data_IF_211232347654
#
_entry.id   IF_211232347654
#
_cell.length_a   1.000
_cell.length_b   1.000
_cell.length_c   1.000
_cell.angle_alpha   90.00
_cell.angle_beta   90.00
_cell.angle_gamma   90.00
#
_symmetry.space_group_name_H-M   'P 1'
#
loop_
_entity.id
_entity.type
_entity.pdbx_description
1 polymer ?
#
# COMPACT_ATOMS: atom_id res chain seq x y z
N UNK A 1 22.72 -32.16 11.71
CA UNK A 1 22.55 -31.44 10.33
C UNK A 1 21.06 -31.59 9.94
N UNK A 2 20.59 -30.07 9.90
CA UNK A 2 19.43 -29.73 9.65
C UNK A 2 19.30 -29.98 8.01
N UNK A 3 18.36 -30.11 7.29
CA UNK A 3 18.14 -30.24 6.18
C UNK A 3 17.61 -28.65 6.01
N UNK A 4 18.18 -27.87 5.66
CA UNK A 4 17.71 -26.27 4.81
C UNK A 4 16.45 -27.03 3.93
N UNK A 5 15.24 -27.15 3.84
CA UNK A 5 13.98 -27.13 3.45
C UNK A 5 13.95 -26.09 2.66
N UNK A 6 14.35 -26.17 0.96
CA UNK A 6 14.29 -24.93 0.19
C UNK A 6 12.59 -24.59 -0.54
N UNK A 7 12.13 -23.61 0.30
CA UNK A 7 10.74 -23.37 -0.01
C UNK A 7 10.12 -23.41 -1.56
N UNK A 8 8.82 -23.89 -1.29
CA UNK A 8 8.46 -24.65 -2.81
C UNK A 8 8.65 -23.33 -4.09
N UNK A 9 8.67 -21.91 -3.41
CA UNK A 9 8.55 -20.84 -4.23
C UNK A 9 9.47 -20.25 -4.93
N UNK A 10 11.22 -21.21 -4.33
CA UNK A 10 12.33 -21.02 -5.09
C UNK A 10 12.94 -22.03 -6.42
N UNK A 11 11.60 -22.75 -6.13
CA UNK A 11 11.90 -24.36 -7.00
C UNK A 11 11.31 -23.85 -8.49
N UNK A 12 10.18 -23.05 -7.94
CA UNK A 12 9.20 -22.54 -9.40
C UNK A 12 9.72 -21.78 -10.43
N UNK A 13 10.94 -20.93 -9.33
CA UNK A 13 11.55 -19.86 -10.54
C UNK A 13 13.24 -20.32 -11.05
N UNK A 14 13.23 -21.86 -10.76
CA UNK A 14 14.05 -22.10 -11.86
C UNK A 14 13.93 -22.65 -13.55
N UNK A 15 12.45 -22.20 -13.51
CA UNK A 15 12.01 -22.69 -14.70
C UNK A 15 11.20 -21.56 -16.18
N UNK A 16 11.32 -20.13 -15.53
CA UNK A 16 10.53 -19.04 -15.34
C UNK A 16 11.98 -18.57 -16.29
N UNK A 17 11.63 -18.01 -18.18
CA UNK A 17 12.84 -17.38 -18.31
C UNK A 17 12.97 -15.71 -17.80
N UNK A 18 13.96 -15.14 -17.10
CA UNK A 18 13.89 -13.86 -16.41
C UNK A 18 13.36 -12.51 -17.23
N UNK A 19 12.47 -12.35 -16.39
CA UNK A 19 11.61 -10.77 -17.57
C UNK A 19 12.39 -9.30 -17.50
N UNK A 20 12.59 -8.66 -18.15
CA UNK A 20 13.59 -7.32 -17.76
C UNK A 20 12.48 -6.29 -17.69
N UNK A 21 13.12 -5.64 -16.94
CA UNK A 21 12.51 -4.10 -16.65
C UNK A 21 13.16 -2.79 -16.46
N UNK A 22 13.20 -1.77 -16.90
CA UNK A 22 13.36 -0.38 -16.75
C UNK A 22 13.79 -0.16 -15.20
N UNK A 23 13.02 -0.70 -14.64
CA UNK A 23 12.71 -0.13 -12.84
C UNK A 23 12.01 -1.32 -12.11
N UNK A 24 13.06 -2.05 -11.27
CA UNK A 24 12.32 -2.35 -10.14
C UNK A 24 12.05 -2.05 -8.93
N UNK A 25 10.93 -1.64 -7.97
CA UNK A 25 11.67 -0.93 -6.66
C UNK A 25 10.79 -2.23 -5.84
N UNK A 26 11.10 -2.76 -4.86
CA UNK A 26 11.38 -2.88 -3.68
C UNK A 26 10.49 -2.60 -2.35
N UNK A 27 9.37 -2.37 -2.09
CA UNK A 27 8.15 -1.82 -1.27
C UNK A 27 7.27 -1.23 -2.05
N UNK A 28 5.73 -1.16 -2.02
CA UNK A 28 5.11 -0.70 -2.82
C UNK A 28 4.29 0.54 -1.56
N UNK A 29 5.55 1.49 -1.11
CA UNK A 29 4.87 2.68 -0.16
C UNK A 29 4.33 3.93 -1.17
N UNK A 30 3.46 4.75 -0.50
CA UNK A 30 3.25 6.03 -1.51
C UNK A 30 4.78 6.62 -2.40
N UNK A 31 5.79 6.65 -1.90
CA UNK A 31 6.94 7.39 -2.88
C UNK A 31 7.13 6.47 -3.88
N UNK A 32 7.53 5.32 -3.85
CA UNK A 32 7.54 3.96 -4.36
C UNK A 32 6.25 3.93 -5.39
N UNK A 33 5.36 4.40 -5.67
CA UNK A 33 3.80 3.95 -5.91
C UNK A 33 4.09 5.68 -7.13
N UNK A 34 4.06 6.37 -6.61
CA UNK A 34 4.32 7.61 -7.58
C UNK A 34 5.46 7.13 -7.99
N UNK A 35 6.57 7.18 -7.83
CA UNK A 35 7.52 6.57 -9.07
C UNK A 35 7.31 5.89 -10.04
N UNK A 36 6.93 4.85 -9.82
CA UNK A 36 6.43 3.31 -10.57
C UNK A 36 5.65 4.52 -11.16
N UNK A 37 4.27 5.41 -11.10
CA UNK A 37 3.33 5.67 -12.41
C UNK A 37 3.92 6.46 -13.08
N UNK A 38 4.88 7.20 -12.46
CA UNK A 38 5.58 8.69 -13.27
C UNK A 38 6.35 7.93 -14.58
N UNK A 39 7.46 7.12 -14.31
CA UNK A 39 8.13 6.17 -14.61
C UNK A 39 7.17 5.73 -15.99
N UNK A 40 6.18 4.39 -15.51
CA UNK A 40 5.57 4.44 -16.08
C UNK A 40 5.10 4.97 -17.50
N UNK A 41 4.12 6.08 -17.21
CA UNK A 41 3.62 7.08 -17.62
C UNK A 41 4.69 7.52 -18.63
N UNK A 42 5.65 7.64 -18.63
CA UNK A 42 6.57 8.16 -19.46
C UNK A 42 7.70 6.70 -20.47
N UNK A 43 6.79 5.33 -20.57
CA UNK A 43 6.89 4.60 -21.27
C UNK A 43 7.65 3.50 -20.86
N UNK A 44 8.34 3.76 -19.59
CA UNK A 44 9.27 2.30 -18.78
C UNK A 44 8.21 1.90 -18.67
N UNK A 45 9.09 0.36 -18.78
CA UNK A 45 8.48 -1.35 -17.87
C UNK A 45 8.91 -0.94 -16.97
N UNK A 46 7.78 -0.67 -15.85
CA UNK A 46 8.34 -0.78 -14.31
C UNK A 46 7.23 -1.85 -13.69
N UNK A 47 8.17 -2.51 -12.52
CA UNK A 47 7.63 -3.24 -11.59
C UNK A 47 7.84 -2.93 -10.16
N UNK A 48 6.26 -3.01 -9.42
CA UNK A 48 6.84 -2.88 -7.81
C UNK A 48 6.48 -4.10 -7.37
N UNK A 49 7.11 -4.26 -6.54
CA UNK A 49 6.89 -5.63 -5.63
C UNK A 49 6.89 -4.93 -4.02
N UNK A 50 6.01 -5.59 -3.53
CA UNK A 50 5.31 -5.70 -2.07
C UNK A 50 4.80 -7.03 -1.51
N UNK A 51 5.52 -6.83 -0.44
CA UNK A 51 4.87 -8.56 -0.38
C UNK A 51 3.55 -8.64 1.03
N UNK A 52 2.48 -7.27 0.90
CA UNK A 52 1.39 -7.17 2.09
C UNK A 52 0.71 -6.37 1.40
N UNK A 53 0.52 -4.90 1.37
CA UNK A 53 -0.13 -3.99 0.67
C UNK A 53 0.00 -3.22 -0.61
N UNK A 54 -0.91 -3.10 -1.42
CA UNK A 54 -1.07 -2.22 -2.34
C UNK A 54 -0.63 -0.63 -1.79
N UNK A 55 -0.43 0.30 -1.73
CA UNK A 55 0.41 1.26 -1.66
C UNK A 55 1.28 1.63 -0.51
N UNK A 56 1.41 0.31 0.10
CA UNK A 56 2.14 0.07 1.95
C UNK A 56 1.20 0.38 3.10
N UNK A 57 1.97 0.60 3.39
CA UNK A 57 0.94 0.76 5.47
C UNK A 57 0.45 2.17 5.73
N UNK A 58 0.75 2.79 4.63
CA UNK A 58 -0.76 4.27 4.77
C UNK A 58 -1.59 4.13 4.72
N UNK A 59 -1.71 3.87 3.34
CA UNK A 59 -3.45 3.79 3.11
C UNK A 59 -4.50 2.49 3.80
N UNK A 60 -3.19 1.13 4.36
CA UNK A 60 -3.93 0.47 4.57
C UNK A 60 -4.31 -0.20 6.14
N UNK A 61 -3.49 0.20 7.45
CA UNK A 61 -3.55 -0.22 8.07
C UNK A 61 -3.01 1.68 9.13
N UNK A 62 -2.03 2.14 8.86
CA UNK A 62 -1.37 3.82 9.31
C UNK A 62 -2.41 4.62 9.16
N UNK A 63 -2.03 5.56 8.30
CA UNK A 63 -2.52 7.22 8.59
C UNK A 63 -3.75 6.85 8.05
N UNK A 64 -4.25 6.62 6.76
CA UNK A 64 -5.43 7.01 6.38
C UNK A 64 -6.45 6.14 7.11
N UNK A 65 -6.19 5.13 7.59
CA UNK A 65 -6.98 4.21 8.64
C UNK A 65 -7.32 4.87 10.07
N UNK A 66 -6.10 5.60 10.75
CA UNK A 66 -6.33 6.20 11.85
C UNK A 66 -6.87 7.56 11.69
N UNK A 67 -6.49 8.31 10.96
CA UNK A 67 -7.38 9.79 10.29
C UNK A 67 -9.32 9.74 10.15
N UNK A 68 -9.46 8.36 9.77
CA UNK A 68 -10.59 8.08 9.36
C UNK A 68 -11.28 7.85 10.43
N UNK A 69 -10.40 7.13 11.34
CA UNK A 69 -11.37 7.15 12.88
C UNK A 69 -11.42 8.44 13.39
N UNK A 70 -10.37 8.99 13.56
CA UNK A 70 -10.19 10.22 14.62
C UNK A 70 -11.40 11.46 14.25
N UNK A 71 -11.29 10.92 12.50
CA UNK A 71 -12.42 11.84 12.09
C UNK A 71 -13.77 12.12 12.80
N UNK A 72 -14.52 10.35 13.23
CA UNK A 72 -15.62 10.27 14.00
C UNK A 72 -15.36 10.69 15.70
N UNK A 73 -14.33 10.74 15.98
CA UNK A 73 -14.39 11.38 17.41
C UNK A 73 -14.57 13.14 16.84
N UNK A 74 -13.63 13.51 16.18
CA UNK A 74 -14.17 15.04 15.78
C UNK A 74 -15.52 15.21 15.82
N UNK A 75 -16.17 14.62 15.27
CA UNK A 75 -17.69 14.76 14.94
C UNK A 75 -18.55 14.61 16.38
N UNK A 76 -18.31 13.22 16.82
CA UNK A 76 -18.75 13.23 18.59
C UNK A 76 -18.42 14.44 19.64
N UNK A 77 -17.53 14.78 19.34
CA UNK A 77 -16.68 16.18 19.76
C UNK A 77 -17.99 17.30 19.73
N UNK A 78 -18.34 17.59 18.53
CA UNK A 78 -18.85 18.53 17.98
C UNK A 78 -20.65 18.32 18.35
N UNK A 79 -20.99 17.24 18.48
CA UNK A 79 -22.16 16.94 18.96
C UNK A 79 -22.20 16.97 20.15
N UNK A 80 -21.60 16.77 21.48
CA UNK A 80 -21.38 17.10 22.88
C UNK A 80 -21.04 18.59 23.30
N UNK A 81 -20.50 19.58 22.20
CA UNK A 81 -20.62 21.37 21.91
C UNK A 81 -21.64 21.62 20.93
N UNK A 82 -22.46 20.90 20.73
CA UNK A 82 -23.28 21.38 20.20
C UNK A 82 -24.26 22.60 20.26
N UNK A 83 -24.09 22.69 21.61
CA UNK A 83 -24.94 24.41 22.40
C UNK A 83 -24.17 25.60 22.03
N UNK A 84 -22.97 25.10 21.75
CA UNK A 84 -21.87 26.23 21.83
C UNK A 84 -22.07 27.08 20.43
N UNK A 85 -22.85 25.84 19.30
CA UNK A 85 -23.50 26.57 17.62
C UNK A 85 -24.64 26.35 17.86
N UNK A 86 -25.90 27.12 19.02
CA UNK A 86 -26.95 27.20 18.80
C UNK A 86 -27.77 25.50 18.31
N UNK A 87 -27.28 24.49 18.34
CA UNK A 87 -28.10 23.46 18.25
C UNK A 87 -28.55 23.05 19.17
N UNK A 88 -29.53 22.02 19.26
CA UNK A 88 -30.35 21.53 20.26
C UNK A 88 -30.20 20.10 19.51
N UNK A 89 -30.23 19.07 20.47
CA UNK A 89 -30.56 17.70 20.37
C UNK A 89 -30.37 17.39 21.70
N UNK A 90 -31.42 15.84 21.47
CA UNK A 90 -32.00 14.84 22.78
C UNK A 90 -30.66 13.69 22.84
N UNK A 91 -29.48 13.75 22.29
CA UNK A 91 -28.53 12.70 22.50
C UNK A 91 -27.95 12.04 21.63
N UNK A 92 -27.11 11.02 21.64
CA UNK A 92 -26.96 10.89 20.51
C UNK A 92 -25.66 9.23 21.02
N UNK A 93 -26.01 7.98 20.04
CA UNK A 93 -25.29 6.88 20.25
C UNK A 93 -23.95 6.24 19.18
N UNK A 94 -22.94 6.35 19.49
CA UNK A 94 -21.82 5.87 18.49
C UNK A 94 -21.93 3.96 18.88
N UNK A 95 -21.97 3.90 17.25
CA UNK A 95 -22.06 2.56 17.00
C UNK A 95 -20.65 2.53 15.99
N UNK A 96 -19.83 1.98 16.98
CA UNK A 96 -18.53 0.96 16.94
C UNK A 96 -18.55 0.61 15.01
N UNK A 97 -19.17 -0.57 15.18
CA UNK A 97 -19.68 -0.97 14.05
C UNK A 97 -19.57 -0.30 12.40
N UNK A 98 -20.05 0.86 12.71
CA UNK A 98 -20.61 1.53 11.55
C UNK A 98 -19.34 2.58 11.46
N UNK A 99 -18.44 2.97 12.49
CA UNK A 99 -16.82 3.28 12.48
C UNK A 99 -16.53 2.64 12.15
N UNK A 100 -15.87 1.14 12.19
CA UNK A 100 -14.84 0.77 11.36
C UNK A 100 -15.13 -0.06 10.50
N UNK A 101 -16.41 0.17 9.24
CA UNK A 101 -16.96 -0.23 8.41
C UNK A 101 -16.63 0.81 7.61
N UNK A 102 -17.01 2.03 7.91
CA UNK A 102 -16.32 3.35 7.41
C UNK A 102 -15.22 3.64 7.02
N UNK A 103 -14.22 2.93 7.66
CA UNK A 103 -13.04 2.94 7.93
C UNK A 103 -12.50 1.66 6.63
N UNK A 104 -13.19 0.46 6.75
CA UNK A 104 -12.72 -0.56 5.67
C UNK A 104 -12.88 -0.18 4.49
N UNK A 105 -14.61 -0.03 3.97
CA UNK A 105 -15.10 0.70 2.47
C UNK A 105 -13.89 1.89 2.28
N UNK A 106 -12.87 3.15 2.99
CA UNK A 106 -12.02 3.47 2.69
C UNK A 106 -10.99 3.01 2.11
N UNK A 107 -10.43 2.14 3.00
CA UNK A 107 -9.48 1.26 2.17
C UNK A 107 -9.45 0.26 1.45
N UNK A 108 -10.65 -0.35 1.15
CA UNK A 108 -11.23 -0.98 -0.38
C UNK A 108 -11.31 -0.05 -1.48
N UNK A 109 -11.99 1.07 -1.32
CA UNK A 109 -11.68 2.15 -2.56
C UNK A 109 -10.28 2.88 -2.28
N UNK A 110 -9.34 2.77 -1.63
CA UNK A 110 -8.26 3.19 -1.86
C UNK A 110 -7.36 2.08 -2.42
N UNK A 111 -7.42 0.81 -2.24
CA UNK A 111 -6.76 -0.20 -3.08
C UNK A 111 -7.08 -0.27 -4.62
N UNK A 112 -8.60 -0.16 -4.86
CA UNK A 112 -9.23 -0.29 -5.74
C UNK A 112 -8.64 0.96 -6.70
N UNK A 113 -8.58 2.07 -6.31
CA UNK A 113 -7.60 3.56 -6.70
C UNK A 113 -6.38 3.05 -7.40
N UNK A 114 -5.57 2.38 -6.19
CA UNK A 114 -4.29 1.72 -6.40
C UNK A 114 -4.17 1.26 -7.87
N UNK A 115 -5.10 0.18 -7.64
CA UNK A 115 -4.51 -1.04 -8.69
C UNK A 115 -5.40 -0.50 -9.93
N UNK A 116 -6.41 0.65 -10.18
CA UNK A 116 -6.49 1.41 -11.23
C UNK A 116 -5.35 2.14 -11.80
N UNK A 117 -5.11 2.73 -11.25
CA UNK A 117 -3.23 3.70 -11.34
C UNK A 117 -2.32 3.05 -11.79
N UNK A 118 -2.60 1.47 -11.77
CA UNK A 118 -0.95 0.51 -11.65
C UNK A 118 -1.64 0.27 -13.23
N UNK A 119 -3.25 -0.05 -13.41
CA UNK A 119 -3.53 -0.41 -14.59
C UNK A 119 -3.30 0.67 -15.80
N UNK A 120 -3.60 1.53 -15.46
CA UNK A 120 -3.85 3.02 -16.17
C UNK A 120 -2.26 3.50 -16.76
N UNK A 121 -1.27 3.36 -16.21
CA UNK A 121 -0.13 3.65 -16.54
C UNK A 121 1.01 2.42 -16.97
N UNK A 122 0.57 1.34 -16.69
CA UNK A 122 1.38 0.41 -17.60
C UNK A 122 2.26 -0.37 -16.36
N UNK A 123 2.26 0.11 -15.25
CA UNK A 123 3.22 -0.51 -14.08
C UNK A 123 2.61 -1.30 -13.98
N UNK A 124 3.37 -2.77 -13.80
CA UNK A 124 3.20 -3.53 -13.07
C UNK A 124 3.14 -3.76 -11.11
N UNK A 125 1.99 -4.37 -10.26
CA UNK A 125 2.15 -4.54 -8.85
C UNK A 125 2.25 -5.99 -9.04
N UNK A 126 3.75 -6.52 -7.97
CA UNK A 126 3.47 -7.94 -7.79
C UNK A 126 3.82 -8.34 -6.45
N UNK A 127 2.22 -8.80 -5.96
CA UNK A 127 2.17 -9.35 -4.61
C UNK A 127 3.23 -10.21 -4.12
N UNK A 128 4.28 -10.14 -3.71
CA UNK A 128 5.48 -11.14 -2.94
C UNK A 128 6.60 -10.06 -2.38
N UNK A 129 7.64 -11.29 -1.84
CA UNK A 129 9.10 -11.12 -1.27
C UNK A 129 9.89 -10.68 -2.25
N UNK A 130 10.35 -9.25 -3.01
CA UNK A 130 11.00 -9.22 -3.37
C UNK A 130 12.60 -9.44 -2.53
N UNK A 131 14.04 -9.23 -3.32
CA UNK A 131 15.14 -9.33 -2.82
C UNK A 131 16.01 -9.20 -3.95
N UNK A 132 17.46 -9.25 -3.92
CA UNK A 132 18.83 -8.61 -4.31
C UNK A 132 19.12 -9.93 -4.51
N UNK A 133 19.82 -10.42 -5.54
CA UNK A 133 20.22 -12.21 -5.93
C UNK A 133 22.08 -11.85 -5.37
N UNK A 134 22.25 -10.83 -6.09
CA UNK A 134 23.59 -10.14 -6.48
C UNK A 134 24.55 -9.14 -5.13
N UNK A 135 24.90 -9.43 -4.56
CA UNK A 135 25.64 -8.72 -3.34
C UNK A 135 26.80 -8.05 -3.57
N UNK A 136 27.06 -8.11 -4.89
CA UNK A 136 28.28 -8.05 -5.11
C UNK A 136 28.22 -6.73 -5.93
N UNK A 137 27.08 -6.20 -6.82
CA UNK A 137 27.37 -5.16 -7.79
C UNK A 137 26.53 -3.40 -7.61
N UNK A 138 26.69 -3.05 -6.08
CA UNK A 138 26.45 -1.81 -5.65
C UNK A 138 27.18 -0.76 -5.34
N UNK A 139 28.49 -1.40 -4.87
CA UNK A 139 29.57 -0.27 -5.19
C UNK A 139 31.02 -0.42 -6.34
N UNK A 140 30.35 0.20 -7.45
CA UNK A 140 31.49 0.90 -8.38
C UNK A 140 32.79 1.08 -7.84
N UNK A 141 33.69 0.63 -7.64
CA UNK A 141 34.92 0.71 -7.43
C UNK A 141 35.16 1.79 -8.80
N UNK A 142 34.85 3.13 -8.66
CA UNK A 142 35.89 3.95 -9.65
C UNK A 142 37.30 3.75 -9.32
N UNK A 143 38.02 3.43 -10.64
CA UNK A 143 39.73 3.76 -10.60
C UNK A 143 40.27 4.84 -9.86
#
# INVERSE_FOLDING_TARGET
MKSTEISPSARALKNSQPEEFDLVILGGGTGSTVAAWTFAGEGKRVAVVDREYIGGSCPNIACLPSKNIIHSAKVVDYFRRSKEFGIAHDGFTIEMSGVRDRKRKMVVGLNEMYMGNYRKTGAEFILGTGGSLLRELWWGRTP
#
